data_IF_765616243831
#
_entry.id   IF_765616243831
#
_cell.length_a   1.000
_cell.length_b   1.000
_cell.length_c   1.000
_cell.angle_alpha   90.00
_cell.angle_beta   90.00
_cell.angle_gamma   90.00
#
_symmetry.space_group_name_H-M   'P 1'
#
loop_
_entity.id
_entity.type
_entity.pdbx_description
1 polymer ?
#
# COMPACT_ATOMS: atom_id res chain seq x y z
N UNK A 1 28.39 5.30 -5.00
CA UNK A 1 27.49 6.04 -4.78
C UNK A 1 25.97 5.97 -5.83
N UNK A 2 25.10 5.17 -5.85
CA UNK A 2 24.24 5.60 -6.83
C UNK A 2 23.04 6.33 -6.76
N UNK A 3 22.63 7.51 -7.79
CA UNK A 3 21.76 7.72 -7.98
C UNK A 3 20.06 6.91 -7.63
N UNK A 4 18.91 7.32 -6.66
CA UNK A 4 17.76 6.61 -6.83
C UNK A 4 17.14 7.36 -7.11
N UNK A 5 16.30 7.03 -8.30
CA UNK A 5 15.24 7.52 -8.65
C UNK A 5 13.90 7.39 -8.18
N UNK A 6 13.39 8.35 -7.36
CA UNK A 6 11.87 8.01 -6.96
C UNK A 6 11.18 9.19 -7.32
N UNK A 7 10.25 8.92 -7.54
CA UNK A 7 9.00 9.84 -7.78
C UNK A 7 8.31 9.52 -7.09
N UNK A 8 7.20 10.14 -6.38
CA UNK A 8 5.69 10.44 -6.46
C UNK A 8 4.91 11.33 -7.02
N UNK A 9 3.91 10.88 -7.40
CA UNK A 9 3.02 11.47 -8.68
C UNK A 9 1.63 11.94 -7.80
N UNK A 10 1.09 12.73 -7.81
CA UNK A 10 -0.53 12.74 -6.97
C UNK A 10 -1.01 13.01 -8.16
N UNK A 11 -2.11 11.71 -8.55
CA UNK A 11 -3.22 11.81 -9.57
C UNK A 11 -4.31 12.72 -9.08
N UNK A 12 -5.21 12.18 -8.12
CA UNK A 12 -6.05 12.97 -7.50
C UNK A 12 -6.49 12.37 -5.98
N UNK A 13 -6.88 13.28 -5.39
CA UNK A 13 -7.15 13.04 -4.17
C UNK A 13 -7.33 11.65 -3.09
N UNK A 14 -6.40 11.54 -2.76
CA UNK A 14 -6.63 10.18 -2.23
C UNK A 14 -5.70 9.04 -2.83
N UNK A 15 -5.64 9.11 -4.36
CA UNK A 15 -4.75 8.27 -5.74
C UNK A 15 -2.82 9.11 -6.09
N UNK A 16 -2.46 7.76 -5.32
CA UNK A 16 -0.83 8.26 -5.52
C UNK A 16 -0.37 7.46 -6.15
N UNK A 17 0.72 7.80 -7.09
CA UNK A 17 1.76 6.71 -8.24
C UNK A 17 3.13 7.03 -7.67
N UNK A 18 3.39 6.13 -7.17
CA UNK A 18 4.98 5.94 -6.46
C UNK A 18 6.02 4.94 -7.56
N UNK A 19 6.90 6.04 -8.30
CA UNK A 19 7.54 5.02 -9.59
C UNK A 19 8.74 5.13 -8.65
N UNK A 20 9.86 4.62 -8.67
CA UNK A 20 10.52 3.94 -8.24
C UNK A 20 11.76 3.03 -9.25
N UNK A 21 12.94 2.96 -9.14
CA UNK A 21 13.95 2.23 -10.41
C UNK A 21 13.90 0.71 -9.84
N UNK A 22 12.74 0.43 -8.88
CA UNK A 22 12.32 -1.02 -8.76
C UNK A 22 10.83 -1.45 -9.16
N UNK A 23 9.84 -0.27 -9.64
CA UNK A 23 8.88 -0.39 -10.21
C UNK A 23 7.53 0.35 -9.96
N UNK A 24 6.71 0.58 -10.91
CA UNK A 24 5.48 1.40 -10.32
C UNK A 24 4.35 1.05 -8.95
N UNK A 25 3.95 1.59 -8.21
CA UNK A 25 3.27 1.10 -7.28
C UNK A 25 2.11 1.96 -7.40
N UNK A 26 1.13 2.12 -7.09
CA UNK A 26 -0.65 2.95 -7.29
C UNK A 26 -1.29 2.74 -5.40
N UNK A 27 -1.60 4.14 -4.81
CA UNK A 27 -1.85 4.09 -3.56
C UNK A 27 -3.73 4.63 -4.09
N UNK A 28 -4.73 4.20 -3.84
CA UNK A 28 -6.03 4.51 -3.93
C UNK A 28 -6.79 4.30 -2.62
N UNK A 29 -6.78 5.45 -2.09
CA UNK A 29 -8.00 5.47 -0.78
C UNK A 29 -7.93 6.58 0.20
N UNK A 30 -8.91 7.43 1.05
CA UNK A 30 -8.57 7.89 1.89
C UNK A 30 -7.90 7.27 3.06
N UNK A 31 -7.28 8.08 4.37
CA UNK A 31 -6.80 7.47 5.73
C UNK A 31 -7.70 6.16 6.15
N UNK A 32 -7.16 5.45 6.87
CA UNK A 32 -8.25 4.25 7.45
C UNK A 32 -8.95 3.53 6.05
N UNK A 33 -9.02 3.54 5.02
CA UNK A 33 -9.07 2.68 3.65
C UNK A 33 -8.61 2.63 2.13
N UNK A 34 -7.48 2.74 2.30
CA UNK A 34 -6.42 2.61 1.32
C UNK A 34 -5.89 1.24 0.79
N UNK A 35 -6.06 0.97 -0.76
CA UNK A 35 -5.80 0.20 -1.14
C UNK A 35 -4.19 0.50 -1.94
N UNK A 36 -3.05 0.03 -1.50
CA UNK A 36 -1.88 -0.06 -2.63
C UNK A 36 -1.89 -1.29 -3.44
N UNK A 37 -2.46 -0.66 -4.73
CA UNK A 37 -2.06 -1.75 -5.97
C UNK A 37 -0.49 -1.22 -6.76
N UNK A 38 0.24 -2.44 -6.39
CA UNK A 38 1.07 -2.78 -7.54
C UNK A 38 2.99 -2.48 -7.03
N UNK A 39 3.51 -3.41 -7.68
CA UNK A 39 4.70 -3.16 -7.14
C UNK A 39 5.30 -4.34 -6.89
N UNK A 40 7.27 -4.31 -6.77
CA UNK A 40 7.67 -5.56 -5.90
C UNK A 40 7.00 -6.26 -4.89
N UNK A 41 6.11 -5.90 -4.09
CA UNK A 41 5.70 -6.40 -2.57
C UNK A 41 4.01 -6.68 -3.38
N UNK A 42 3.41 -6.09 -4.15
CA UNK A 42 1.82 -6.46 -4.36
C UNK A 42 0.64 -5.91 -4.15
N UNK A 43 -0.12 -6.52 -4.16
CA UNK A 43 -1.51 -5.40 -3.76
C UNK A 43 -1.88 -5.37 -2.05
N UNK A 44 -2.08 -4.53 -1.80
CA UNK A 44 -2.37 -4.33 0.08
C UNK A 44 -3.39 -3.33 0.34
N UNK A 45 -4.59 -4.03 0.92
CA UNK A 45 -5.51 -3.24 1.53
C UNK A 45 -5.26 -3.06 3.00
N UNK A 46 -5.37 -1.36 3.63
CA UNK A 46 -5.40 -1.03 4.57
C UNK A 46 -6.52 -0.81 4.77
N UNK A 47 -7.27 -1.28 6.04
CA UNK A 47 -8.89 -1.12 6.67
C UNK A 47 -8.21 -0.95 8.21
N UNK A 48 -9.14 0.58 8.63
CA UNK A 48 -8.05 1.13 9.99
C UNK A 48 -9.17 1.88 10.60
N UNK A 49 -10.15 1.81 11.85
CA UNK A 49 -10.65 2.81 12.47
C UNK A 49 -10.02 3.85 13.18
N UNK A 50 -9.75 5.46 12.81
CA UNK A 50 -9.08 6.42 13.05
C UNK A 50 -9.63 6.77 14.51
N UNK A 51 -8.73 6.77 15.34
CA UNK A 51 -9.32 6.83 17.17
C UNK A 51 -9.66 5.35 17.83
N UNK A 52 -9.33 4.43 17.51
CA UNK A 52 -9.48 2.92 18.09
C UNK A 52 -8.42 2.14 17.69
N UNK A 53 -7.20 2.88 17.66
CA UNK A 53 -6.06 1.92 17.56
C UNK A 53 -5.79 0.49 16.41
N UNK A 54 -7.26 0.08 15.93
CA UNK A 54 -7.35 -0.73 15.59
C UNK A 54 -7.06 -0.85 14.05
N UNK A 55 -6.17 -1.01 13.35
CA UNK A 55 -5.54 -1.15 11.85
C UNK A 55 -5.26 -3.20 11.53
N UNK A 56 -6.20 -2.99 10.16
CA UNK A 56 -6.29 -4.66 9.41
C UNK A 56 -5.44 -3.83 7.90
N UNK A 57 -3.98 -5.34 8.48
CA UNK A 57 -3.99 -4.70 6.71
C UNK A 57 -4.05 -6.05 5.77
N UNK A 58 -4.48 -6.22 4.18
CA UNK A 58 -4.42 -7.50 4.42
C UNK A 58 -3.85 -7.30 2.87
N UNK A 59 -2.95 -8.30 2.18
CA UNK A 59 -2.05 -8.82 1.12
C UNK A 59 -3.40 -9.27 0.27
N UNK A 60 -4.09 -8.35 -0.93
CA UNK A 60 -4.93 -8.82 -1.99
C UNK A 60 -4.00 -9.56 -3.31
N UNK A 61 -3.73 -10.90 -2.72
CA UNK A 61 -2.51 -11.58 -3.89
C UNK A 61 -1.42 -12.92 -3.41
N UNK A 62 -1.69 -13.27 -1.92
CA UNK A 62 -1.18 -14.09 -1.34
C UNK A 62 -1.99 -15.26 -1.16
N UNK A 63 -2.63 -16.20 -1.55
CA UNK A 63 -3.12 -17.05 -0.78
C UNK A 63 -2.43 -17.66 0.31
N UNK A 64 -2.93 -17.54 1.54
CA UNK A 64 -2.39 -17.90 3.25
C UNK A 64 -1.45 -16.93 3.24
N UNK A 65 -1.92 -16.29 4.55
CA UNK A 65 -1.42 -16.19 5.72
C UNK A 65 -2.38 -16.16 6.66
N UNK A 66 -2.05 -17.48 6.92
CA UNK A 66 -3.00 -18.28 8.55
C UNK A 66 -3.23 -17.58 9.61
N UNK A 67 -3.64 -16.92 10.50
CA UNK A 67 -4.05 -17.19 12.17
C UNK A 67 -2.32 -17.43 12.66
N UNK A 68 -1.88 -16.03 13.12
CA UNK A 68 -1.15 -16.20 14.09
C UNK A 68 -1.72 -16.13 15.37
N UNK A 69 -2.60 -16.92 16.45
CA UNK A 69 -2.99 -16.58 17.29
C UNK A 69 -1.77 -17.22 18.49
N UNK A 70 -1.69 -16.29 19.71
CA UNK A 70 -0.98 -17.01 20.47
C UNK A 70 -2.16 -16.78 21.88
#
# INVERSE_FOLDING_TARGET
MAIRFRRRIKLAPGLHLNVSGSGLSLSAGPRGASMTFGGRRGTYMNAGIPGTGFSARQRVGSAAQSLSSN
#
